data_IF_965581371931
#
_entry.id   IF_965581371931
#
_cell.length_a   1.000
_cell.length_b   1.000
_cell.length_c   1.000
_cell.angle_alpha   90.00
_cell.angle_beta   90.00
_cell.angle_gamma   90.00
#
_symmetry.space_group_name_H-M   'P 1'
#
loop_
_entity.id
_entity.type
_entity.pdbx_description
1 polymer ?
#
# COMPACT_ATOMS: atom_id res chain seq x y z
N UNK A 1 6.04 17.64 33.52
CA UNK A 1 4.73 17.57 34.11
C UNK A 1 4.91 16.11 35.60
N UNK A 2 3.46 16.05 36.37
CA UNK A 2 3.70 14.88 36.95
C UNK A 2 3.25 13.51 36.50
N UNK A 3 3.30 12.54 37.19
CA UNK A 3 2.51 11.32 36.36
C UNK A 3 0.81 11.31 36.14
N UNK A 4 -0.06 12.05 37.60
CA UNK A 4 -0.89 12.26 37.75
C UNK A 4 -2.21 13.43 35.61
N UNK A 5 -0.96 14.60 35.96
CA UNK A 5 -1.24 15.55 34.77
C UNK A 5 -1.05 14.96 33.27
N UNK A 6 -0.13 13.69 33.23
CA UNK A 6 0.06 13.16 32.21
C UNK A 6 -0.60 12.44 31.83
N UNK A 7 -1.02 11.24 33.08
CA UNK A 7 -2.37 10.48 32.55
C UNK A 7 -3.32 10.84 32.41
N UNK A 8 -3.74 12.08 32.74
CA UNK A 8 -5.31 12.67 32.64
C UNK A 8 -4.93 13.27 30.73
N UNK A 9 -3.84 13.96 30.70
CA UNK A 9 -3.52 14.57 28.89
C UNK A 9 -3.51 13.01 28.25
N UNK A 10 -2.60 11.79 28.66
CA UNK A 10 -2.90 10.88 27.51
C UNK A 10 -4.17 10.03 27.73
N UNK A 11 -5.28 9.84 28.50
CA UNK A 11 -6.36 9.24 28.70
C UNK A 11 -5.91 7.72 29.18
N UNK A 12 -4.81 7.88 30.11
CA UNK A 12 -4.26 6.31 30.20
C UNK A 12 -3.62 6.68 31.90
N UNK A 13 -3.82 5.35 32.01
CA UNK A 13 -3.72 5.01 33.33
C UNK A 13 -2.24 5.10 34.43
N UNK A 14 -1.89 6.28 35.55
CA UNK A 14 -0.75 6.35 36.12
C UNK A 14 0.30 5.06 35.95
N UNK A 15 -0.02 4.07 36.09
CA UNK A 15 0.71 3.04 35.93
C UNK A 15 1.00 2.63 34.46
N UNK A 16 0.12 2.46 33.51
CA UNK A 16 0.35 3.06 31.74
C UNK A 16 2.04 4.08 31.88
N UNK A 17 1.98 5.19 31.99
CA UNK A 17 2.97 6.46 32.12
C UNK A 17 4.04 5.32 33.10
N UNK A 18 3.62 5.15 34.18
CA UNK A 18 5.62 4.74 34.75
C UNK A 18 6.02 3.73 34.41
N UNK A 19 5.05 3.37 33.39
CA UNK A 19 5.74 1.77 32.46
C UNK A 19 6.39 2.57 31.09
N UNK A 20 5.84 3.46 30.41
CA UNK A 20 6.60 4.37 29.50
C UNK A 20 7.68 5.09 30.19
N UNK A 21 7.81 5.63 31.29
CA UNK A 21 8.83 6.05 31.95
C UNK A 21 9.88 4.91 31.95
N UNK A 22 9.59 3.95 32.75
CA UNK A 22 10.64 2.58 32.66
C UNK A 22 11.02 2.39 31.43
N UNK A 23 10.55 2.43 30.03
CA UNK A 23 11.09 1.31 29.12
C UNK A 23 11.60 2.85 27.81
N UNK A 24 11.68 3.91 28.51
CA UNK A 24 11.90 5.37 27.97
C UNK A 24 10.84 5.73 26.18
N UNK A 25 10.19 5.14 26.70
CA UNK A 25 8.96 5.33 25.50
C UNK A 25 8.89 7.17 25.83
N UNK A 26 8.94 7.68 26.96
CA UNK A 26 8.79 9.00 26.99
C UNK A 26 10.05 9.52 27.95
N UNK A 27 10.02 10.58 27.31
CA UNK A 27 11.38 11.31 28.07
C UNK A 27 11.01 12.14 29.63
N UNK A 28 11.31 11.39 30.61
CA UNK A 28 11.20 11.47 32.23
C UNK A 28 12.51 11.21 33.04
N UNK A 29 12.40 12.57 33.83
CA UNK A 29 13.90 12.27 34.93
C UNK A 29 13.09 11.74 36.25
N UNK A 30 13.85 11.04 36.85
CA UNK A 30 12.99 10.37 37.90
C UNK A 30 13.83 11.48 39.21
N UNK A 31 13.25 11.84 39.89
CA UNK A 31 13.24 12.75 41.16
C UNK A 31 12.83 12.40 41.98
N UNK A 32 13.51 11.41 43.19
CA UNK A 32 13.32 10.12 44.53
C UNK A 32 12.41 9.45 43.54
N UNK A 33 10.92 9.31 44.24
CA UNK A 33 10.09 8.65 44.22
C UNK A 33 8.94 8.87 42.99
N UNK A 34 9.18 10.22 42.61
CA UNK A 34 8.18 10.54 42.06
C UNK A 34 9.03 10.81 40.43
N UNK A 35 8.21 10.95 39.21
CA UNK A 35 8.60 11.33 37.66
C UNK A 35 8.22 12.50 37.39
N UNK A 36 9.13 13.25 36.71
CA UNK A 36 9.16 14.91 36.26
C UNK A 36 9.19 14.21 34.65
N UNK A 37 7.73 14.47 33.92
CA UNK A 37 7.53 13.76 32.53
C UNK A 37 7.66 15.00 31.55
N UNK A 38 8.82 15.02 30.12
CA UNK A 38 8.78 16.12 29.74
C UNK A 38 7.51 16.13 28.61
N UNK A 39 6.79 17.81 28.88
CA UNK A 39 5.99 17.99 27.89
C UNK A 39 5.61 17.33 26.54
N UNK A 40 6.65 17.66 25.91
CA UNK A 40 6.97 17.41 23.89
C UNK A 40 6.89 15.82 23.94
N UNK A 41 7.72 15.17 24.62
CA UNK A 41 8.02 13.45 24.55
C UNK A 41 6.42 12.89 24.52
N UNK A 42 5.70 13.27 25.44
CA UNK A 42 4.54 13.13 25.91
C UNK A 42 3.33 13.48 24.87
N UNK A 43 3.21 14.79 24.54
CA UNK A 43 2.91 14.24 23.94
C UNK A 43 2.62 14.28 22.07
N UNK A 44 3.98 13.50 22.01
CA UNK A 44 4.60 13.10 20.54
C UNK A 44 4.20 11.51 21.16
N UNK A 45 4.53 11.12 21.84
CA UNK A 45 3.72 9.60 22.38
C UNK A 45 2.31 9.78 22.23
N UNK A 46 1.60 10.33 22.65
CA UNK A 46 -0.05 10.37 22.58
C UNK A 46 0.27 10.43 21.02
N UNK A 47 0.31 11.07 20.39
CA UNK A 47 0.33 11.52 18.45
C UNK A 47 1.00 10.15 17.95
N UNK A 48 1.78 9.39 18.42
CA UNK A 48 2.23 8.45 17.41
C UNK A 48 1.73 7.60 17.14
N UNK A 49 0.27 7.02 17.55
CA UNK A 49 -0.79 5.96 16.70
C UNK A 49 -0.94 6.79 15.64
N UNK A 50 -1.66 7.58 15.87
CA UNK A 50 -1.88 8.80 14.58
C UNK A 50 -0.52 9.18 13.66
N UNK A 51 0.27 9.35 13.62
CA UNK A 51 1.28 9.45 12.62
C UNK A 51 1.87 8.07 12.21
N UNK A 52 1.98 7.15 13.02
CA UNK A 52 1.86 5.59 12.30
C UNK A 52 0.99 5.25 11.42
N UNK A 53 0.13 5.24 11.84
CA UNK A 53 -1.61 4.56 10.95
C UNK A 53 -1.38 5.60 9.78
N UNK A 54 -1.02 4.65 8.90
CA UNK A 54 -1.31 4.74 7.01
C UNK A 54 -2.22 5.31 6.98
N UNK A 55 -2.63 5.99 5.77
CA UNK A 55 -4.01 6.67 5.54
C UNK A 55 -4.21 5.02 4.95
N UNK A 56 -5.98 4.95 4.66
CA UNK A 56 -6.49 3.84 3.95
C UNK A 56 -6.64 4.05 2.80
N UNK A 57 -6.18 3.43 2.06
CA UNK A 57 -6.37 4.32 0.32
C UNK A 57 -7.70 3.28 -0.26
N UNK A 58 -8.42 4.76 -0.66
CA UNK A 58 -9.69 4.28 -0.98
C UNK A 58 -9.38 4.24 -2.59
N UNK A 59 -10.16 3.11 -2.89
CA UNK A 59 -10.22 2.96 -4.49
C UNK A 59 -11.83 3.85 -4.56
N UNK A 60 -11.79 4.90 -5.98
CA UNK A 60 -12.66 5.36 -6.15
C UNK A 60 -12.59 5.57 -7.91
N UNK A 61 -13.07 5.72 -8.40
CA UNK A 61 -12.98 6.05 -10.10
C UNK A 61 -12.19 7.15 -10.20
N UNK A 62 -11.67 8.38 -9.32
CA UNK A 62 -10.75 9.78 -9.57
C UNK A 62 -9.83 9.13 -9.16
N UNK A 63 -9.57 8.22 -8.13
CA UNK A 63 -7.90 7.77 -7.10
C UNK A 63 -7.53 6.98 -8.75
N UNK A 64 -8.00 6.15 -9.20
CA UNK A 64 -8.01 4.92 -10.66
C UNK A 64 -7.69 5.96 -11.44
N UNK A 65 -8.41 6.35 -12.28
CA UNK A 65 -8.60 7.57 -13.52
C UNK A 65 -7.16 8.26 -13.36
N UNK A 66 -6.63 8.60 -12.03
CA UNK A 66 -5.42 9.51 -11.98
C UNK A 66 -4.12 8.57 -11.92
N UNK A 67 -4.27 7.61 -11.53
CA UNK A 67 -3.33 6.36 -11.62
C UNK A 67 -3.27 5.82 -13.63
N UNK A 68 -3.87 6.72 -14.18
CA UNK A 68 -3.62 5.86 -15.79
C UNK A 68 -4.70 4.95 -15.93
N UNK A 69 -5.85 4.64 -15.25
CA UNK A 69 -7.03 4.09 -15.56
C UNK A 69 -8.22 4.64 -16.18
N UNK A 70 -8.71 3.69 -17.45
CA UNK A 70 -9.50 4.26 -18.33
C UNK A 70 -10.76 3.88 -18.13
N UNK A 71 -11.77 5.08 -17.72
CA UNK A 71 -13.22 4.92 -17.37
C UNK A 71 -13.95 4.26 -18.89
N UNK A 72 -14.86 3.42 -18.56
CA UNK A 72 -15.68 2.69 -18.95
C UNK A 72 -16.95 3.11 -18.29
N UNK A 73 -18.01 3.61 -19.49
CA UNK A 73 -19.41 3.78 -19.10
C UNK A 73 -20.34 3.48 -20.00
N UNK A 74 -21.00 2.60 -20.06
CA UNK A 74 -22.16 2.09 -20.82
C UNK A 74 -23.58 1.12 -20.03
N UNK A 75 -24.62 1.41 -20.45
CA UNK A 75 -25.47 0.22 -20.11
C UNK A 75 -25.56 0.11 -18.60
N UNK A 76 -25.43 1.36 -18.23
CA UNK A 76 -25.64 1.69 -16.23
C UNK A 76 -24.79 0.77 -15.59
N UNK A 77 -23.39 0.83 -16.30
CA UNK A 77 -22.06 0.13 -15.68
C UNK A 77 -21.16 0.79 -16.11
N UNK A 78 -20.27 1.54 -14.93
CA UNK A 78 -19.51 2.28 -14.81
C UNK A 78 -18.23 1.07 -13.61
N UNK A 79 -17.08 1.06 -14.53
CA UNK A 79 -15.59 0.55 -14.48
C UNK A 79 -14.45 1.24 -14.90
N UNK A 80 -13.11 0.92 -14.03
CA UNK A 80 -12.28 1.75 -14.36
C UNK A 80 -11.23 0.16 -14.59
N UNK A 81 -10.71 0.53 -16.47
CA UNK A 81 -9.80 -0.44 -16.66
C UNK A 81 -8.63 -0.30 -16.16
N UNK A 82 -7.75 -0.97 -15.85
CA UNK A 82 -6.37 -0.32 -15.49
C UNK A 82 -5.72 -1.82 -16.44
N UNK A 83 -5.54 -0.97 -17.66
CA UNK A 83 -4.36 -1.28 -18.87
C UNK A 83 -3.01 -1.51 -18.68
N UNK A 84 -2.77 -0.61 -17.33
CA UNK A 84 -1.09 -0.15 -17.08
C UNK A 84 -0.87 -1.40 -15.90
N UNK A 85 -1.37 -2.17 -15.86
CA UNK A 85 -1.25 -3.15 -14.81
C UNK A 85 0.04 -4.22 -14.80
N UNK A 86 0.65 -4.33 -15.87
CA UNK A 86 1.92 -4.95 -16.04
C UNK A 86 2.86 -4.12 -15.21
N UNK A 87 3.17 -2.76 -15.43
CA UNK A 87 3.84 -1.70 -14.97
C UNK A 87 3.94 -1.90 -12.89
N UNK A 88 2.79 -1.25 -12.72
CA UNK A 88 2.06 -1.62 -11.51
C UNK A 88 2.16 -3.02 -10.68
N UNK A 89 2.23 -4.38 -11.47
CA UNK A 89 2.92 -4.98 -10.80
C UNK A 89 4.39 -5.81 -10.94
N UNK A 90 4.58 -4.55 -11.60
CA UNK A 90 6.68 -4.28 -11.76
C UNK A 90 6.77 -5.42 -12.86
N UNK A 91 6.15 -5.29 -13.64
CA UNK A 91 6.13 -6.13 -15.06
C UNK A 91 7.12 -4.86 -16.10
N UNK A 92 8.23 -5.05 -16.25
CA UNK A 92 9.19 -3.91 -17.24
C UNK A 92 9.67 -4.71 -18.53
N UNK A 93 8.61 -4.18 -19.80
CA UNK A 93 9.04 -4.92 -21.36
C UNK A 93 9.39 -4.20 -21.80
N UNK A 94 10.73 -4.45 -22.84
CA UNK A 94 10.94 -3.61 -24.06
C UNK A 94 10.94 -4.48 -25.26
N UNK A 95 10.64 -3.31 -25.97
CA UNK A 95 9.96 -4.18 -27.55
C UNK A 95 11.02 -4.25 -28.86
N UNK A 96 11.55 -4.94 -29.55
CA UNK A 96 11.66 -4.86 -31.04
C UNK A 96 10.51 -3.86 -32.04
N UNK A 97 10.69 -3.66 -32.99
CA UNK A 97 9.79 -2.57 -33.83
C UNK A 97 8.79 -3.70 -34.25
N UNK A 98 9.32 -5.39 -34.64
CA UNK A 98 8.58 -5.92 -34.59
C UNK A 98 7.22 -6.75 -33.75
N UNK A 99 7.44 -5.82 -32.58
CA UNK A 99 6.25 -5.97 -31.19
C UNK A 99 6.84 -7.19 -30.47
N UNK A 100 7.96 -8.16 -30.80
CA UNK A 100 8.77 -8.79 -29.85
C UNK A 100 9.30 -8.91 -28.74
N UNK A 101 9.26 -9.07 -27.63
CA UNK A 101 9.59 -8.52 -26.68
C UNK A 101 11.29 -8.96 -26.89
N UNK A 102 12.00 -7.56 -26.61
CA UNK A 102 13.93 -7.65 -26.20
C UNK A 102 14.31 -7.87 -25.24
N UNK A 103 13.31 -7.01 -23.82
CA UNK A 103 14.73 -7.56 -22.43
C UNK A 103 13.12 -7.44 -21.90
N UNK A 104 13.00 -8.16 -20.25
CA UNK A 104 11.97 -7.94 -19.62
C UNK A 104 12.81 -8.44 -18.29
N UNK A 105 12.49 -7.15 -17.46
CA UNK A 105 12.58 -7.49 -15.83
C UNK A 105 11.09 -7.38 -14.90
N UNK A 106 11.03 -8.39 -14.03
CA UNK A 106 10.21 -8.68 -13.16
C UNK A 106 10.92 -8.44 -11.75
N UNK A 107 9.95 -6.95 -11.42
CA UNK A 107 10.57 -6.24 -9.76
C UNK A 107 11.70 -6.06 -10.17
N UNK A 108 12.36 -5.65 -10.85
CA UNK A 108 13.77 -5.04 -10.92
C UNK A 108 15.40 -6.72 -10.78
N UNK A 109 14.23 -7.53 -11.43
CA UNK A 109 15.19 -9.01 -11.65
C UNK A 109 15.31 -9.22 -13.26
N UNK A 110 16.26 -9.59 -14.11
CA UNK A 110 15.88 -9.47 -15.56
C UNK A 110 15.55 -11.24 -15.19
N UNK A 111 14.37 -11.43 -16.07
CA UNK A 111 14.11 -12.43 -16.21
C UNK A 111 13.74 -12.51 -17.96
N UNK A 112 13.90 -14.16 -18.46
CA UNK A 112 13.60 -14.72 -19.92
C UNK A 112 12.72 -13.89 -20.46
N UNK A 113 12.12 -13.61 -21.88
CA UNK A 113 11.22 -13.13 -22.57
C UNK A 113 10.16 -14.00 -22.52
N UNK A 114 10.25 -15.22 -22.54
CA UNK A 114 9.72 -16.39 -22.19
C UNK A 114 8.68 -16.73 -21.46
N UNK A 115 9.51 -16.18 -19.56
CA UNK A 115 8.48 -15.63 -18.37
C UNK A 115 7.65 -14.95 -18.77
N UNK A 116 8.22 -13.80 -19.52
CA UNK A 116 7.59 -12.51 -19.31
C UNK A 116 6.25 -12.38 -20.48
N UNK A 117 6.59 -13.08 -21.40
CA UNK A 117 5.00 -13.38 -21.50
C UNK A 117 3.93 -14.34 -21.53
N UNK A 118 4.64 -15.02 -20.85
CA UNK A 118 3.55 -15.88 -20.20
C UNK A 118 2.97 -15.01 -18.71
N UNK A 119 3.31 -14.12 -18.04
CA UNK A 119 3.47 -13.47 -16.62
C UNK A 119 2.41 -12.74 -17.66
N UNK A 120 2.67 -11.64 -18.59
CA UNK A 120 1.78 -10.87 -19.56
C UNK A 120 0.69 -11.20 -19.87
N UNK A 121 0.54 -13.11 -20.08
CA UNK A 121 -0.54 -13.70 -20.65
C UNK A 121 -1.56 -14.82 -19.54
N UNK A 122 -0.90 -14.19 -18.14
CA UNK A 122 -1.57 -14.78 -17.19
C UNK A 122 -3.11 -14.34 -16.47
N UNK A 123 -3.03 -13.12 -16.64
CA UNK A 123 -4.16 -12.13 -16.69
C UNK A 123 -4.66 -11.40 -17.97
N UNK A 124 -5.94 -11.27 -18.09
CA UNK A 124 -6.48 -10.91 -19.46
C UNK A 124 -6.70 -9.49 -19.30
N UNK A 125 -7.37 -9.33 -18.10
CA UNK A 125 -8.10 -7.88 -17.98
C UNK A 125 -7.90 -7.74 -15.93
N UNK A 126 -7.93 -6.33 -15.65
CA UNK A 126 -7.81 -5.78 -14.31
C UNK A 126 -9.23 -4.66 -14.64
N UNK A 127 -9.85 -4.50 -13.51
CA UNK A 127 -10.45 -2.98 -13.83
C UNK A 127 -11.37 -3.28 -12.40
N UNK A 128 -11.77 -1.62 -11.83
CA UNK A 128 -12.64 -1.76 -10.80
C UNK A 128 -13.86 -1.16 -11.66
N UNK A 129 -15.16 -2.29 -10.71
CA UNK A 129 -16.25 -1.85 -10.71
C UNK A 129 -17.00 -0.24 -9.73
N UNK A 130 -17.32 0.13 -10.23
CA UNK A 130 -17.94 1.69 -9.50
C UNK A 130 -19.11 0.80 -8.46
N UNK A 131 -20.13 -0.21 -9.09
CA UNK A 131 -20.99 -0.16 -8.42
C UNK A 131 -20.75 -1.26 -7.54
N UNK A 132 -19.75 -2.08 -7.14
CA UNK A 132 -19.52 -2.94 -5.82
C UNK A 132 -17.95 -2.39 -4.69
N UNK A 133 -17.66 -1.70 -5.77
CA UNK A 133 -16.00 -0.47 -4.92
C UNK A 133 -15.07 -1.56 -5.07
N UNK A 134 -15.30 -2.50 -5.78
CA UNK A 134 -14.24 -3.56 -5.74
C UNK A 134 -13.15 -3.83 -6.69
N UNK A 135 -11.96 -3.99 -6.73
CA UNK A 135 -10.96 -4.64 -8.01
C UNK A 135 -11.34 -6.01 -8.39
N UNK A 136 -11.71 -6.11 -9.66
CA UNK A 136 -11.66 -7.38 -10.45
C UNK A 136 -10.59 -7.67 -11.37
N UNK A 137 -10.68 -8.94 -11.43
CA UNK A 137 -9.65 -9.40 -12.99
C UNK A 137 -10.39 -10.33 -13.67
N UNK A 138 -9.87 -10.90 -14.90
CA UNK A 138 -10.02 -11.94 -15.55
C UNK A 138 -8.47 -13.12 -15.73
N UNK A 139 -8.38 -14.30 -15.30
CA UNK A 139 -7.21 -14.85 -15.85
C UNK A 139 -7.11 -15.42 -17.31
N UNK A 140 -6.08 -15.03 -17.34
CA UNK A 140 -5.60 -15.55 -19.15
C UNK A 140 -5.13 -17.24 -18.78
N UNK A 141 -4.23 -17.61 -19.80
CA UNK A 141 -4.18 -18.30 -20.25
C UNK A 141 -2.33 -18.79 -19.87
N UNK A 142 -1.98 -17.25 -19.84
CA UNK A 142 -0.67 -17.48 -19.42
C UNK A 142 0.11 -18.27 -17.90
N UNK A 143 1.13 -19.20 -17.76
CA UNK A 143 1.26 -19.05 -16.48
C UNK A 143 3.09 -19.22 -16.42
N UNK A 144 3.65 -18.73 -15.64
CA UNK A 144 5.47 -18.56 -15.41
C UNK A 144 5.57 -19.42 -14.26
N UNK A 145 7.00 -19.62 -14.30
CA UNK A 145 7.26 -20.16 -13.04
C UNK A 145 8.23 -19.23 -12.15
N UNK A 146 7.88 -17.78 -12.69
CA UNK A 146 8.91 -17.22 -12.07
C UNK A 146 7.35 -16.04 -10.88
N UNK A 147 6.56 -16.24 -11.42
CA UNK A 147 5.78 -15.69 -10.47
C UNK A 147 3.67 -16.63 -10.72
N UNK A 148 3.36 -16.84 -9.88
CA UNK A 148 2.11 -17.45 -10.05
C UNK A 148 1.14 -16.84 -10.58
N UNK A 149 -0.27 -16.96 -10.96
CA UNK A 149 -1.09 -16.17 -11.33
C UNK A 149 -1.62 -15.38 -10.06
N UNK A 150 -2.03 -16.28 -8.83
CA UNK A 150 -1.95 -15.31 -7.89
C UNK A 150 -1.43 -14.23 -7.09
N UNK A 151 0.09 -14.69 -7.12
CA UNK A 151 1.38 -13.88 -6.79
C UNK A 151 1.14 -12.67 -7.24
N UNK A 152 0.80 -12.71 -9.42
CA UNK A 152 0.56 -11.76 -9.96
C UNK A 152 -0.49 -10.70 -9.63
N UNK A 153 -1.34 -11.54 -9.39
CA UNK A 153 -2.92 -10.50 -8.76
C UNK A 153 -2.53 -9.38 -7.29
N UNK A 154 -1.71 -10.32 -6.25
CA UNK A 154 -1.32 -9.55 -5.15
C UNK A 154 0.09 -8.29 -5.85
N UNK A 155 0.33 -8.47 -6.41
CA UNK A 155 1.74 -7.91 -6.95
C UNK A 155 1.10 -6.04 -7.40
N UNK A 156 -0.44 -7.08 -8.35
CA UNK A 156 -0.89 -5.83 -9.02
C UNK A 156 -1.57 -4.99 -7.85
N UNK A 157 -2.84 -5.06 -6.73
CA UNK A 157 -3.22 -4.95 -5.95
C UNK A 157 -2.08 -4.25 -5.05
N UNK A 158 -0.92 -4.90 -4.94
CA UNK A 158 0.08 -3.76 -4.06
C UNK A 158 0.27 -2.48 -5.16
N UNK A 159 0.61 -2.70 -6.44
CA UNK A 159 0.94 -1.50 -6.87
C UNK A 159 -0.03 -0.19 -7.38
N UNK A 160 -1.29 -0.87 -7.51
CA UNK A 160 -2.25 0.31 -7.42
C UNK A 160 -2.59 1.09 -6.45
N UNK A 161 -2.06 0.30 -4.89
CA UNK A 161 -2.01 0.73 -3.47
C UNK A 161 -0.92 1.92 -3.41
N UNK A 162 0.11 1.67 -4.06
CA UNK A 162 1.48 2.45 -3.85
C UNK A 162 1.09 3.66 -4.58
N UNK A 163 0.68 3.18 -5.69
CA UNK A 163 0.29 4.26 -6.70
C UNK A 163 -0.79 4.95 -6.27
N UNK A 164 -1.43 4.92 -5.83
CA UNK A 164 -2.47 5.97 -5.06
C UNK A 164 -2.36 6.19 -3.85
N UNK A 165 -1.16 5.76 -3.30
CA UNK A 165 -0.75 6.71 -2.03
C UNK A 165 0.29 7.92 -2.57
N UNK A 166 0.63 7.57 -3.51
CA UNK A 166 1.71 8.57 -4.12
C UNK A 166 1.12 9.25 -4.62
N UNK A 167 -0.61 9.94 -5.13
CA UNK A 167 -0.82 10.77 -5.98
C UNK A 167 -1.17 12.05 -4.38
#
# INVERSE_FOLDING_TARGET
>A
MDTIAAAKQAGVTVATIRTWCRRGAITATKTGRRWVIDATSLAYRINLPKLLRKAKVIFSVETLTAIGGQLWEKNGMCRVYINNWTELAGLELSYYNSGNISAAAYRGEGISNSQASKILGSIEKVWFDAADGKLRFRYGYGESRIASREQVWQNIVAGIRAAITAL
#
